data_IF_976100521021
#
_entry.id   IF_976100521021
#
_cell.length_a   1.000
_cell.length_b   1.000
_cell.length_c   1.000
_cell.angle_alpha   90.00
_cell.angle_beta   90.00
_cell.angle_gamma   90.00
#
_symmetry.space_group_name_H-M   'P 1'
#
loop_
_entity.id
_entity.type
_entity.pdbx_description
1 polymer ?
#
# COMPACT_ATOMS: atom_id res chain seq x y z
N UNK A 1 4.65 -15.32 -13.92
CA UNK A 1 4.32 -15.35 -12.18
C UNK A 1 2.40 -15.42 -12.49
N UNK A 2 2.31 -16.24 -11.27
CA UNK A 2 0.74 -16.65 -11.60
C UNK A 2 0.16 -15.26 -10.47
N UNK A 3 1.17 -15.20 -9.53
CA UNK A 3 0.74 -13.95 -8.65
C UNK A 3 1.60 -13.20 -8.26
N UNK A 4 1.65 -11.69 -8.39
CA UNK A 4 2.40 -10.69 -7.88
C UNK A 4 1.70 -9.70 -6.81
N UNK A 5 2.76 -9.65 -5.82
CA UNK A 5 2.61 -9.09 -5.03
C UNK A 5 2.57 -7.55 -4.84
N UNK A 6 1.69 -6.36 -5.43
CA UNK A 6 1.97 -5.04 -5.37
C UNK A 6 0.51 -4.22 -5.16
N UNK A 7 0.65 -2.74 -5.56
CA UNK A 7 -0.47 -1.88 -5.53
C UNK A 7 -1.29 -1.71 -6.61
N UNK A 8 -2.25 -0.61 -6.80
CA UNK A 8 -3.15 -0.42 -7.85
C UNK A 8 -2.06 0.37 -8.94
N UNK A 9 -1.26 1.08 -8.39
CA UNK A 9 -0.27 2.03 -8.95
C UNK A 9 0.31 1.04 -10.48
N UNK A 10 0.50 -0.44 -9.81
CA UNK A 10 1.34 -1.05 -10.77
C UNK A 10 0.82 -1.42 -12.22
N UNK A 11 -0.92 -1.18 -12.05
CA UNK A 11 -1.65 -1.56 -13.63
C UNK A 11 -1.13 -0.78 -14.67
N UNK A 12 -0.82 0.33 -14.70
CA UNK A 12 -0.04 1.40 -15.74
C UNK A 12 1.47 0.73 -16.34
N UNK A 13 1.95 0.28 -15.18
CA UNK A 13 3.22 -0.66 -15.32
C UNK A 13 2.95 -2.03 -16.41
N UNK A 14 1.91 -2.57 -15.47
CA UNK A 14 1.69 -4.11 -16.34
C UNK A 14 1.12 -3.86 -17.73
N UNK A 15 -0.40 -3.13 -18.14
CA UNK A 15 -0.69 -2.81 -19.31
C UNK A 15 0.21 -1.60 -20.21
N UNK A 16 0.84 -0.81 -19.61
CA UNK A 16 1.29 0.30 -20.50
C UNK A 16 3.21 -0.38 -20.87
N UNK A 17 3.13 -0.32 -20.24
CA UNK A 17 5.15 -1.08 -20.30
C UNK A 17 5.78 -2.31 -20.69
N UNK A 18 4.34 -3.16 -20.33
CA UNK A 18 4.79 -5.08 -20.22
C UNK A 18 4.02 -5.54 -21.34
N UNK A 19 2.97 -4.70 -21.55
CA UNK A 19 1.96 -5.18 -22.52
C UNK A 19 0.72 -6.05 -22.59
N UNK A 20 0.72 -6.08 -21.03
CA UNK A 20 -0.52 -7.10 -20.28
C UNK A 20 -1.33 -7.01 -20.96
N UNK A 21 -2.32 -7.88 -21.07
CA UNK A 21 -3.95 -7.79 -21.55
C UNK A 21 -4.65 -7.39 -20.21
N UNK A 22 -5.64 -6.35 -19.90
CA UNK A 22 -6.34 -6.23 -18.75
C UNK A 22 -7.24 -6.86 -18.67
N UNK A 23 -7.90 -8.02 -19.52
CA UNK A 23 -8.81 -8.79 -19.35
C UNK A 23 -8.21 -10.29 -18.75
N UNK A 24 -6.74 -9.95 -18.60
CA UNK A 24 -5.28 -11.19 -18.11
C UNK A 24 -5.49 -10.66 -16.59
N UNK A 25 -5.57 -10.04 -16.02
CA UNK A 25 -5.07 -8.92 -15.05
C UNK A 25 -6.52 -9.35 -13.85
N UNK A 26 -6.41 -9.90 -12.99
CA UNK A 26 -7.26 -9.15 -11.42
C UNK A 26 -6.42 -9.15 -10.20
N UNK A 27 -7.10 -7.96 -8.81
CA UNK A 27 -7.16 -7.82 -7.83
C UNK A 27 -7.74 -8.53 -6.96
N UNK A 28 -6.63 -9.68 -6.04
CA UNK A 28 -7.31 -10.36 -4.91
C UNK A 28 -6.71 -9.81 -4.11
N UNK A 29 -7.62 -10.08 -2.50
CA UNK A 29 -6.89 -9.82 -1.20
C UNK A 29 -5.68 -11.06 -0.99
N UNK A 30 -5.27 -10.82 -0.24
CA UNK A 30 -3.97 -11.86 0.40
C UNK A 30 -4.45 -12.65 1.51
N UNK A 31 -4.74 -13.75 1.50
CA UNK A 31 -5.39 -14.77 2.53
C UNK A 31 -3.91 -15.40 3.02
N UNK A 32 -4.01 -15.42 4.43
CA UNK A 32 -3.32 -16.42 5.40
C UNK A 32 -3.72 -17.78 5.92
N UNK A 33 -5.30 -17.67 5.55
CA UNK A 33 -5.41 -18.97 6.01
C UNK A 33 -5.99 -18.90 7.91
N UNK A 34 -6.12 -17.72 8.00
CA UNK A 34 -6.54 -17.65 9.53
C UNK A 34 -7.71 -17.61 9.59
N UNK A 35 -8.59 -18.13 10.66
CA UNK A 35 -9.68 -18.02 11.37
C UNK A 35 -10.30 -16.52 11.08
N UNK A 36 -11.43 -15.89 10.32
CA UNK A 36 -11.96 -14.74 10.66
C UNK A 36 -11.31 -13.35 9.52
N UNK A 37 -10.48 -13.78 8.71
CA UNK A 37 -10.12 -13.36 7.33
C UNK A 37 -11.23 -13.80 5.85
N UNK A 38 -11.93 -14.09 6.75
CA UNK A 38 -12.79 -14.85 5.11
C UNK A 38 -13.41 -13.50 4.25
N UNK A 39 -13.63 -12.59 5.57
CA UNK A 39 -14.00 -10.73 4.91
C UNK A 39 -13.17 -10.02 4.78
N UNK A 40 -11.71 -10.31 4.99
CA UNK A 40 -10.53 -9.73 4.69
C UNK A 40 -10.67 -9.23 3.27
N UNK A 41 -10.28 -7.65 3.09
CA UNK A 41 -10.15 -7.19 1.58
C UNK A 41 -9.08 -7.25 1.57
N UNK A 42 -8.32 -6.21 0.31
CA UNK A 42 -7.70 -5.52 0.22
C UNK A 42 -6.48 -4.52 1.16
N UNK A 43 -5.27 -4.81 1.33
CA UNK A 43 -4.55 -3.47 2.54
C UNK A 43 -4.77 -2.52 1.57
N UNK A 44 -5.15 -1.34 2.56
CA UNK A 44 -5.32 -0.10 2.32
C UNK A 44 -5.13 0.89 3.67
N UNK A 45 -4.25 2.22 3.13
CA UNK A 45 -4.23 2.97 4.28
C UNK A 45 -3.68 4.18 4.06
N UNK A 46 -3.47 5.38 4.52
CA UNK A 46 -2.73 6.75 4.21
C UNK A 46 -0.87 6.23 4.19
N UNK A 47 -0.86 5.63 3.31
CA UNK A 47 0.77 5.99 3.10
C UNK A 47 1.24 6.98 3.05
N UNK A 48 1.01 7.52 2.38
CA UNK A 48 1.43 8.98 1.63
C UNK A 48 1.23 10.21 1.62
N UNK A 49 1.67 11.70 1.93
CA UNK A 49 1.13 12.58 2.38
C UNK A 49 2.16 13.66 2.22
N UNK A 50 1.16 14.44 1.73
CA UNK A 50 2.01 15.90 1.67
C UNK A 50 2.68 16.12 2.65
N UNK A 51 3.35 17.09 2.96
CA UNK A 51 4.53 18.04 3.66
C UNK A 51 4.39 19.16 3.42
N UNK A 52 4.09 20.65 4.06
CA UNK A 52 4.59 21.76 3.91
C UNK A 52 5.53 22.01 4.86
N UNK A 53 6.47 22.77 4.06
CA UNK A 53 7.66 23.27 4.15
C UNK A 53 7.15 24.50 5.23
N UNK A 54 7.47 24.83 6.99
CA UNK A 54 6.77 25.55 7.50
C UNK A 54 7.79 26.49 7.94
N UNK A 55 9.01 26.96 7.22
CA UNK A 55 9.95 27.39 7.22
C UNK A 55 9.93 28.32 5.76
N UNK A 56 9.35 28.33 5.12
CA UNK A 56 9.12 28.49 3.62
C UNK A 56 8.68 30.12 4.21
N UNK A 57 9.11 30.94 3.00
CA UNK A 57 8.20 32.42 3.13
C UNK A 57 6.77 32.19 3.04
N UNK A 58 5.93 32.92 3.94
CA UNK A 58 4.32 32.86 4.35
C UNK A 58 3.72 32.69 2.55
N UNK A 59 4.31 33.32 1.74
CA UNK A 59 3.40 33.84 0.36
C UNK A 59 3.78 32.12 -0.20
N UNK A 60 4.98 31.34 -0.11
CA UNK A 60 5.18 30.50 -0.86
C UNK A 60 4.18 28.98 -0.05
N UNK A 61 4.32 29.24 1.13
CA UNK A 61 3.32 28.50 1.49
C UNK A 61 1.93 28.63 1.56
N UNK A 62 1.62 29.74 1.43
CA UNK A 62 -0.07 29.91 0.45
C UNK A 62 -0.75 29.51 -0.57
N UNK A 63 1.10 29.84 -1.56
CA UNK A 63 0.90 29.17 -3.01
C UNK A 63 0.86 27.66 -3.46
N UNK A 64 1.37 26.86 -1.91
CA UNK A 64 1.52 25.22 -2.16
C UNK A 64 0.09 25.12 -1.30
N UNK A 65 -0.53 25.99 -0.06
CA UNK A 65 -1.81 25.27 0.07
C UNK A 65 -2.67 25.41 -1.31
N UNK A 66 -2.88 26.54 -1.59
CA UNK A 66 -3.86 26.97 -3.11
C UNK A 66 -3.62 25.72 -3.98
N UNK A 67 -2.46 25.19 -4.54
CA UNK A 67 -2.26 24.38 -5.53
C UNK A 67 -2.60 22.93 -4.40
N UNK A 68 -1.85 22.99 -3.71
CA UNK A 68 -3.22 21.52 -2.75
C UNK A 68 -4.80 21.08 -2.43
N UNK A 69 -5.09 22.65 -2.56
CA UNK A 69 -6.79 22.64 -2.93
C UNK A 69 -7.36 22.42 -4.01
N UNK A 70 -6.36 22.98 -5.40
CA UNK A 70 -6.91 22.96 -6.34
C UNK A 70 -6.80 21.76 -7.08
N UNK A 71 -5.57 20.93 -6.84
CA UNK A 71 -5.56 19.28 -7.22
C UNK A 71 -6.52 18.57 -6.58
N UNK A 72 -7.25 18.93 -5.57
CA UNK A 72 -8.25 18.04 -4.43
C UNK A 72 -9.69 18.44 -5.02
N UNK A 73 -9.66 19.97 -5.80
CA UNK A 73 -11.19 20.24 -5.66
C UNK A 73 -11.24 20.73 -7.14
N UNK A 74 -10.44 20.76 -8.43
CA UNK A 74 -10.93 21.31 -9.79
C UNK A 74 -11.02 20.07 -10.62
N UNK A 75 -11.37 20.01 -11.57
CA UNK A 75 -11.87 18.85 -12.55
C UNK A 75 -10.44 18.50 -12.64
N UNK A 76 -9.62 19.56 -13.60
CA UNK A 76 -8.51 19.23 -13.87
C UNK A 76 -7.79 18.14 -12.64
N UNK A 77 -7.40 18.50 -11.59
CA UNK A 77 -6.64 18.47 -10.33
C UNK A 77 -6.98 17.01 -9.91
N UNK A 78 -8.38 16.45 -10.05
CA UNK A 78 -8.99 15.20 -9.34
C UNK A 78 -9.15 14.29 -10.68
N UNK A 79 -8.78 14.74 -11.69
CA UNK A 79 -8.33 13.87 -12.96
C UNK A 79 -7.45 13.29 -13.00
N UNK A 80 -6.08 14.10 -12.99
CA UNK A 80 -4.87 13.87 -12.76
C UNK A 80 -4.39 13.16 -11.53
N UNK A 81 -5.15 13.27 -10.49
CA UNK A 81 -4.86 12.39 -9.52
C UNK A 81 -5.36 10.88 -9.91
N UNK A 82 -6.27 10.95 -10.09
CA UNK A 82 -7.03 9.04 -11.04
C UNK A 82 -6.40 8.61 -11.65
N UNK A 83 -5.72 9.28 -13.02
CA UNK A 83 -5.09 8.81 -14.02
C UNK A 83 -3.12 8.57 -13.44
N UNK A 84 -2.71 9.16 -12.65
CA UNK A 84 -1.34 9.10 -12.17
C UNK A 84 -0.89 8.34 -11.09
N UNK A 85 -1.98 8.63 -10.15
CA UNK A 85 -1.93 8.05 -8.62
C UNK A 85 -3.09 7.15 -8.55
N UNK A 86 -4.27 7.01 -8.84
CA UNK A 86 -4.88 5.65 -8.78
C UNK A 86 -6.26 6.44 -7.62
N UNK A 87 -6.55 5.29 -6.68
CA UNK A 87 -7.89 5.57 -5.89
C UNK A 87 -7.24 7.09 -4.71
N UNK A 88 -7.87 8.10 -4.67
CA UNK A 88 -7.56 8.92 -3.49
C UNK A 88 -8.70 9.07 -2.21
N UNK A 89 -8.61 9.24 -1.19
CA UNK A 89 -9.20 9.16 -0.07
C UNK A 89 -10.43 10.86 -0.11
N UNK A 90 -10.42 11.34 -1.23
CA UNK A 90 -10.85 12.55 -0.94
C UNK A 90 -12.35 12.69 -1.55
N UNK A 91 -12.90 13.55 -1.54
CA UNK A 91 -14.67 13.67 -1.13
C UNK A 91 -14.90 13.50 -3.28
N UNK A 92 -14.05 14.63 -3.41
CA UNK A 92 -14.31 14.52 -5.07
C UNK A 92 -13.06 13.38 -6.27
N UNK A 93 -12.81 12.78 -5.47
CA UNK A 93 -11.70 12.31 -5.79
C UNK A 93 -12.14 11.38 -7.46
N UNK A 94 -11.88 11.19 -7.97
CA UNK A 94 -12.40 10.31 -9.25
C UNK A 94 -12.10 9.04 -9.18
N UNK A 95 -12.61 8.20 -9.55
CA UNK A 95 -11.89 6.78 -9.69
C UNK A 95 -11.42 6.30 -10.88
N UNK A 96 -10.64 5.70 -11.24
CA UNK A 96 -9.58 5.40 -12.50
C UNK A 96 -10.49 4.10 -12.53
N UNK A 97 -10.67 4.00 -14.31
CA UNK A 97 -11.20 3.36 -14.88
C UNK A 97 -10.24 2.17 -15.74
N UNK A 98 -10.28 1.32 -14.00
CA UNK A 98 -9.45 -0.06 -14.61
C UNK A 98 -9.56 -1.29 -13.99
N UNK A 99 -9.19 -2.36 -13.81
CA UNK A 99 -9.73 -3.61 -13.51
C UNK A 99 -9.43 -3.56 -12.07
N UNK A 100 -8.33 -3.21 -11.55
CA UNK A 100 -7.84 -3.32 -10.46
C UNK A 100 -8.74 -2.31 -9.17
N UNK A 101 -9.17 -0.90 -9.83
CA UNK A 101 -10.11 -0.20 -9.34
C UNK A 101 -11.21 -0.75 -9.23
N UNK A 102 -11.94 -1.64 -9.90
CA UNK A 102 -13.31 -2.35 -10.43
C UNK A 102 -13.14 -3.33 -9.23
N UNK A 103 -11.77 -3.93 -9.21
CA UNK A 103 -11.98 -5.86 -8.37
C UNK A 103 -12.20 -5.37 -6.76
N UNK A 104 -11.30 -3.64 -6.38
CA UNK A 104 -10.90 -3.11 -4.89
C UNK A 104 -12.72 -3.10 -4.69
N UNK A 105 -13.46 -2.19 -5.71
CA UNK A 105 -14.82 -1.81 -5.75
C UNK A 105 -15.10 -2.76 -5.34
N UNK A 106 -15.26 -3.46 -5.98
CA UNK A 106 -16.36 -5.13 -5.56
C UNK A 106 -16.20 -5.91 -4.33
N UNK A 107 -15.31 -5.59 -3.84
CA UNK A 107 -14.67 -6.23 -2.70
C UNK A 107 -15.05 -5.65 -1.28
N UNK A 108 -15.13 -3.91 -1.63
CA UNK A 108 -15.71 -3.48 -0.91
C UNK A 108 -17.43 -3.35 -0.91
N UNK A 109 -18.49 -3.35 -1.76
CA UNK A 109 -19.45 -3.69 -2.01
C UNK A 109 -20.03 -5.45 -1.82
N UNK A 110 -19.13 -6.00 -1.57
CA UNK A 110 -19.59 -7.67 -0.89
C UNK A 110 -18.94 -7.28 0.67
N UNK A 111 -18.93 -6.29 1.14
CA UNK A 111 -18.90 -6.31 2.50
C UNK A 111 -17.31 -6.54 3.13
N UNK A 112 -16.46 -6.59 2.31
CA UNK A 112 -15.29 -6.99 3.12
C UNK A 112 -14.24 -5.80 3.74
N UNK A 113 -13.84 -6.23 4.46
CA UNK A 113 -13.22 -5.24 5.18
C UNK A 113 -11.89 -4.41 4.91
N UNK A 114 -11.64 -3.31 4.66
CA UNK A 114 -10.07 -2.90 4.68
C UNK A 114 -9.10 -3.65 5.33
N UNK A 115 -7.73 -4.27 5.11
CA UNK A 115 -6.84 -4.39 6.21
C UNK A 115 -5.99 -3.18 5.89
N UNK A 116 -6.04 -2.83 7.65
CA UNK A 116 -4.43 -2.10 7.72
C UNK A 116 -3.59 -2.44 7.63
N UNK A 117 -2.42 -1.80 6.94
CA UNK A 117 -0.54 -2.06 7.16
C UNK A 117 -0.23 -2.13 8.70
N UNK A 118 -0.14 -3.14 8.66
CA UNK A 118 0.77 -3.41 10.07
C UNK A 118 2.18 -2.58 10.23
N UNK A 119 2.97 -2.16 9.46
CA UNK A 119 4.09 -1.33 9.44
C UNK A 119 3.44 0.14 10.12
N UNK A 120 2.49 0.50 10.46
CA UNK A 120 2.15 1.56 10.91
C UNK A 120 2.01 1.32 12.44
N UNK A 121 2.20 -0.02 12.57
CA UNK A 121 2.25 -0.15 14.16
C UNK A 121 3.09 -1.27 14.40
N UNK A 122 4.37 -1.30 13.85
CA UNK A 122 5.40 -1.58 14.20
C UNK A 122 6.88 -1.30 14.36
N UNK A 123 7.20 -1.72 15.85
CA UNK A 123 8.27 -0.59 16.16
C UNK A 123 9.76 -0.68 15.36
N UNK A 124 10.45 0.28 15.11
CA UNK A 124 11.65 0.13 14.49
C UNK A 124 11.45 -0.87 13.22
N UNK A 125 10.25 -0.79 12.33
CA UNK A 125 9.95 -1.22 11.21
C UNK A 125 10.90 -1.78 9.96
N UNK A 126 11.69 -0.45 9.95
CA UNK A 126 12.89 -0.89 8.33
C UNK A 126 13.51 -1.61 9.48
N UNK A 127 14.36 -1.83 9.90
CA UNK A 127 15.18 -2.77 10.92
C UNK A 127 14.66 -4.41 11.21
N UNK A 128 13.34 -4.25 11.27
CA UNK A 128 12.66 -5.63 11.33
C UNK A 128 12.04 -6.08 10.02
N UNK A 129 11.86 -5.48 9.46
CA UNK A 129 11.25 -5.91 8.21
C UNK A 129 12.57 -6.32 7.24
N UNK A 130 13.51 -5.64 7.16
CA UNK A 130 15.11 -6.19 6.84
C UNK A 130 15.58 -7.61 7.30
N UNK A 131 15.63 -7.95 8.24
CA UNK A 131 15.72 -9.04 8.97
C UNK A 131 14.65 -10.12 8.85
N UNK A 132 13.18 -9.92 8.46
CA UNK A 132 12.75 -10.98 7.73
C UNK A 132 12.38 -11.07 6.63
N UNK A 133 12.90 -10.71 5.60
CA UNK A 133 13.39 -10.54 4.21
C UNK A 133 14.48 -11.14 4.06
N UNK A 134 15.55 -10.69 4.53
CA UNK A 134 16.65 -11.87 4.70
C UNK A 134 16.78 -13.34 5.38
N UNK A 135 15.79 -13.62 6.54
CA UNK A 135 15.44 -14.81 7.01
C UNK A 135 14.66 -15.44 5.61
N UNK A 136 13.76 -14.64 5.13
CA UNK A 136 12.74 -15.90 4.29
C UNK A 136 13.39 -15.83 3.35
N UNK A 137 14.42 -14.69 2.54
CA UNK A 137 15.19 -15.36 1.14
C UNK A 137 16.06 -16.18 1.58
N UNK A 138 16.38 -16.27 2.70
CA UNK A 138 17.57 -17.96 3.14
C UNK A 138 16.98 -19.07 3.11
N UNK A 139 15.86 -18.70 3.70
CA UNK A 139 14.75 -20.01 3.37
C UNK A 139 14.79 -20.21 2.06
N UNK A 140 14.14 -19.17 1.25
CA UNK A 140 13.47 -19.55 -0.06
C UNK A 140 14.43 -19.85 -0.95
N UNK A 141 15.94 -19.73 -0.60
CA UNK A 141 16.95 -19.90 -1.04
C UNK A 141 17.58 -21.88 -1.01
N UNK A 142 17.40 -22.24 -0.04
CA UNK A 142 17.44 -23.64 0.78
C UNK A 142 18.88 -23.02 1.84
N UNK A 143 18.96 -21.94 2.08
CA UNK A 143 20.22 -22.19 2.95
C UNK A 143 20.13 -21.68 4.18
N UNK A 144 18.94 -21.28 4.61
CA UNK A 144 18.10 -20.88 5.77
C UNK A 144 17.60 -21.74 5.98
N UNK A 145 16.80 -21.70 7.44
CA UNK A 145 15.36 -22.71 7.70
C UNK A 145 14.15 -22.09 8.29
N UNK A 146 12.87 -22.30 8.57
CA UNK A 146 11.62 -21.78 8.86
C UNK A 146 11.83 -21.29 10.30
N UNK A 147 12.56 -21.90 10.97
CA UNK A 147 12.78 -21.30 12.46
C UNK A 147 13.74 -20.08 12.97
N UNK A 148 14.20 -19.83 11.83
CA UNK A 148 14.97 -18.56 11.71
C UNK A 148 14.11 -17.54 11.29
N UNK A 149 13.07 -17.79 10.15
CA UNK A 149 11.96 -17.03 9.67
C UNK A 149 10.63 -16.42 11.35
N UNK A 150 10.77 -17.82 11.90
CA UNK A 150 9.60 -17.47 12.89
C UNK A 150 10.28 -16.49 14.23
N UNK A 151 11.26 -16.83 14.29
CA UNK A 151 12.86 -15.74 15.22
C UNK A 151 12.78 -14.83 14.67
N UNK A 152 12.95 -14.24 13.38
CA UNK A 152 12.76 -13.14 13.04
C UNK A 152 11.35 -11.94 13.27
N UNK A 153 10.38 -12.76 12.98
CA UNK A 153 9.37 -12.62 13.09
C UNK A 153 8.90 -12.12 14.72
N UNK A 154 8.81 -13.41 15.24
CA UNK A 154 8.40 -13.24 16.43
C UNK A 154 9.43 -12.79 17.80
N UNK A 155 10.54 -13.34 17.72
CA UNK A 155 11.27 -12.33 18.62
C UNK A 155 12.19 -10.95 18.26
N UNK A 156 12.44 -10.79 16.66
CA UNK A 156 12.74 -9.83 16.34
C UNK A 156 11.70 -8.47 16.27
N UNK A 157 9.88 -8.80 15.93
CA UNK A 157 9.54 -7.88 16.98
C UNK A 157 9.42 -7.48 18.40
N UNK A 158 9.68 -8.08 18.93
CA UNK A 158 9.70 -8.37 20.64
C UNK A 158 11.24 -7.41 20.95
N UNK A 159 11.89 -7.33 20.38
CA UNK A 159 13.20 -6.64 20.09
C UNK A 159 12.77 -5.17 19.92
N UNK A 160 12.42 -5.13 18.69
CA UNK A 160 12.20 -4.21 18.41
C UNK A 160 11.26 -3.00 19.00
N UNK A 161 10.06 -3.42 19.84
CA UNK A 161 9.22 -3.22 20.64
C UNK A 161 9.95 -2.54 21.88
N UNK A 162 10.79 -3.74 22.81
CA UNK A 162 11.34 -3.22 23.82
C UNK A 162 12.48 -2.50 23.56
N UNK A 163 13.19 -2.13 22.28
CA UNK A 163 14.28 -0.60 21.91
C UNK A 163 13.35 0.20 21.56
N UNK A 164 12.25 0.39 21.26
CA UNK A 164 11.45 1.65 20.96
C UNK A 164 10.34 2.60 21.94
N UNK A 165 9.16 1.44 22.51
CA UNK A 165 8.72 1.53 23.29
C UNK A 165 8.81 0.98 24.56
N UNK A 166 9.29 0.48 25.08
CA UNK A 166 10.00 0.11 26.49
C UNK A 166 10.87 1.28 27.26
#
# INVERSE_FOLDING_TARGET
AVFYQNGTWEYSNLTGTFGMNPDDLAMIPIYCGVEGEEKAGLCSGTENCWAVNKEAAPEDIQATLDFMKWVVTSEEGTTMLAEEFGPCPFKNAKTPENVFCADANKLIADGNYSVTWAFNWTPGVDDFRAAVVDALTQYTSGTGDWAAVETAIVDGWAAQYAKNVG
#
